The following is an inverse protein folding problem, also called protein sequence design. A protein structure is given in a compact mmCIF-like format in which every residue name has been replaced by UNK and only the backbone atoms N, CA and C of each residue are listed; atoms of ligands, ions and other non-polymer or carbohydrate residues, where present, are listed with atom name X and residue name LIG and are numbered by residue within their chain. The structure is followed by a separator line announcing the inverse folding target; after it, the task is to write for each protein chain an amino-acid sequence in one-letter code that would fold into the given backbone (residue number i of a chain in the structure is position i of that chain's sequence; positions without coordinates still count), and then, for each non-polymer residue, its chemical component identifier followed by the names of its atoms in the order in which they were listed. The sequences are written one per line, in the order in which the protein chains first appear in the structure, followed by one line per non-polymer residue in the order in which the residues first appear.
data_IF_521578425185
#
_entry.id   IF_521578425185
#
_cell.length_a   1.000
_cell.length_b   1.000
_cell.length_c   1.000
_cell.angle_alpha   90.00
_cell.angle_beta   90.00
_cell.angle_gamma   90.00
#
_symmetry.space_group_name_H-M   'P 1'
#
loop_
_entity.id
_entity.type
_entity.pdbx_description
1 polymer ?
#
# COMPACT_ATOMS: atom_id res chain seq x y z
N UNK A 1 18.74 -14.51 -14.53
CA UNK A 1 19.68 -13.13 -13.89
C UNK A 1 19.13 -13.18 -12.52
N UNK A 2 20.46 -12.81 -11.81
CA UNK A 2 20.62 -12.54 -10.53
C UNK A 2 19.38 -11.79 -9.97
N UNK A 3 18.70 -11.16 -9.06
CA UNK A 3 17.56 -10.32 -8.80
C UNK A 3 18.70 -9.60 -7.58
N UNK A 4 18.87 -7.90 -7.74
CA UNK A 4 19.45 -7.29 -6.81
C UNK A 4 18.41 -7.06 -5.83
N UNK A 5 18.25 -7.87 -5.09
CA UNK A 5 17.89 -8.13 -3.61
C UNK A 5 17.98 -8.50 -2.53
N UNK A 6 17.96 -7.50 -1.66
CA UNK A 6 18.65 -7.35 -0.40
C UNK A 6 17.81 -7.17 1.14
N UNK A 7 18.21 -7.90 2.14
CA UNK A 7 17.52 -7.39 3.17
C UNK A 7 18.81 -6.71 4.37
N UNK A 8 18.19 -5.90 5.41
CA UNK A 8 19.02 -5.14 6.70
C UNK A 8 18.37 -6.14 8.18
N UNK A 9 19.14 -6.66 8.73
CA UNK A 9 18.53 -7.14 10.05
C UNK A 9 17.66 -6.54 10.75
N UNK A 10 16.45 -7.04 11.42
CA UNK A 10 16.15 -6.05 12.45
C UNK A 10 17.34 -5.62 13.33
N UNK A 11 16.81 -4.57 14.06
CA UNK A 11 18.00 -3.97 15.02
C UNK A 11 19.21 -3.38 14.94
N UNK A 12 19.56 -3.54 13.73
CA UNK A 12 20.44 -2.85 12.42
C UNK A 12 20.11 -1.33 12.60
N UNK A 13 21.05 -0.41 12.20
CA UNK A 13 20.88 1.00 12.00
C UNK A 13 20.49 1.01 10.60
N UNK A 14 19.46 0.82 10.36
CA UNK A 14 18.58 0.46 8.62
C UNK A 14 19.33 1.80 7.99
N UNK A 15 18.69 2.83 8.14
CA UNK A 15 18.99 3.94 6.83
C UNK A 15 20.48 3.91 6.83
N UNK A 16 21.45 3.86 7.83
CA UNK A 16 22.89 3.79 7.79
C UNK A 16 23.80 3.35 7.26
N UNK A 17 23.35 1.73 7.51
CA UNK A 17 23.51 0.55 7.10
C UNK A 17 23.54 0.35 5.70
N UNK A 18 22.47 0.78 5.22
CA UNK A 18 21.75 1.29 3.84
C UNK A 18 22.92 2.31 3.19
N UNK A 19 22.92 3.56 3.55
CA UNK A 19 23.63 4.74 3.32
C UNK A 19 25.13 3.69 2.94
N UNK A 20 25.82 3.33 4.04
CA UNK A 20 27.34 2.85 3.78
C UNK A 20 27.26 1.46 2.69
N UNK A 21 26.55 0.83 2.63
CA UNK A 21 26.59 -0.06 1.52
C UNK A 21 26.31 0.32 0.35
N UNK A 22 25.28 1.64 -0.08
CA UNK A 22 25.33 2.27 -1.38
C UNK A 22 26.52 2.77 -1.76
N UNK A 23 27.18 3.58 -0.72
CA UNK A 23 28.25 4.58 -0.63
C UNK A 23 29.36 3.61 -1.15
N UNK A 24 29.35 2.35 -0.98
CA UNK A 24 30.89 1.32 -0.72
C UNK A 24 30.43 0.56 -1.96
N UNK A 25 29.19 0.55 -3.31
CA UNK A 25 29.12 0.20 -4.42
C UNK A 25 28.53 -1.33 -4.22
N UNK A 26 28.10 -1.88 -2.71
CA UNK A 26 27.18 -3.11 -2.87
C UNK A 26 26.23 -3.39 -3.55
N UNK A 27 25.54 -2.67 -3.55
CA UNK A 27 24.03 -2.29 -3.77
C UNK A 27 23.71 -2.37 -5.08
N UNK A 28 24.25 -1.39 -6.08
CA UNK A 28 24.01 -1.04 -7.50
C UNK A 28 25.48 -0.72 -7.72
N UNK A 29 25.85 -1.27 -8.64
CA UNK A 29 27.81 -0.90 -9.68
C UNK A 29 27.28 0.31 -9.83
N UNK A 30 26.78 1.19 -10.33
CA UNK A 30 26.09 2.95 -10.90
C UNK A 30 26.59 3.90 -9.55
N UNK A 31 26.79 3.65 -8.29
CA UNK A 31 26.10 4.45 -7.33
C UNK A 31 27.57 3.99 -6.21
N UNK A 32 28.65 4.87 -5.84
CA UNK A 32 29.24 4.62 -4.80
C UNK A 32 30.18 6.42 -4.69
N UNK A 33 30.85 6.98 -3.76
CA UNK A 33 31.43 7.91 -2.84
C UNK A 33 31.89 8.40 -4.22
N UNK A 34 32.68 7.90 -5.09
CA UNK A 34 33.39 8.46 -6.08
C UNK A 34 32.61 8.45 -7.79
N UNK A 35 31.18 8.60 -6.83
CA UNK A 35 30.20 8.69 -8.07
C UNK A 35 30.37 10.27 -8.42
N UNK A 36 30.20 10.60 -9.47
CA UNK A 36 29.79 12.11 -10.21
C UNK A 36 28.45 12.99 -9.35
N UNK A 37 28.78 14.09 -9.36
CA UNK A 37 27.41 14.61 -8.45
C UNK A 37 25.95 14.39 -9.02
N UNK A 38 26.09 14.90 -10.56
CA UNK A 38 25.29 14.34 -11.40
C UNK A 38 24.52 13.08 -11.38
N UNK A 39 25.34 12.09 -11.75
CA UNK A 39 25.29 10.63 -11.49
C UNK A 39 24.71 9.75 -10.43
N UNK A 40 24.57 10.84 -9.13
CA UNK A 40 24.26 10.54 -8.06
C UNK A 40 22.68 11.04 -8.12
N UNK A 41 22.65 12.49 -8.68
CA UNK A 41 21.01 12.94 -8.15
C UNK A 41 20.25 12.48 -9.85
N UNK A 42 20.76 11.38 -10.53
CA UNK A 42 19.54 10.69 -11.41
C UNK A 42 19.44 9.78 -11.05
N UNK A 43 20.32 9.06 -9.41
CA UNK A 43 19.02 8.08 -9.00
C UNK A 43 18.13 7.98 -8.04
N UNK A 44 16.87 7.02 -8.54
CA UNK A 44 15.87 7.50 -7.82
C UNK A 44 15.74 6.04 -6.79
N UNK A 45 15.40 6.85 -5.12
CA UNK A 45 14.79 5.86 -4.11
C UNK A 45 14.01 5.69 -3.74
N UNK A 46 12.99 5.11 -4.01
CA UNK A 46 11.29 4.83 -3.20
C UNK A 46 11.87 4.72 -1.89
N UNK A 47 10.63 5.15 -0.75
CA UNK A 47 10.95 5.04 0.61
C UNK A 47 9.60 4.70 0.75
N UNK A 48 9.51 4.54 2.19
CA UNK A 48 7.73 3.61 2.83
C UNK A 48 7.35 5.42 2.84
N UNK A 49 7.41 6.05 3.44
CA UNK A 49 6.82 7.44 3.90
C UNK A 49 7.75 8.62 3.87
N UNK A 50 7.40 9.66 3.78
CA UNK A 50 7.77 10.80 4.12
C UNK A 50 8.76 11.20 5.24
N UNK A 51 8.26 10.79 6.53
CA UNK A 51 9.81 10.41 7.18
C UNK A 51 10.69 9.91 7.27
N UNK A 52 10.64 8.80 6.52
CA UNK A 52 11.87 7.93 5.95
C UNK A 52 12.74 8.74 4.65
N UNK A 53 12.04 9.53 3.99
CA UNK A 53 12.85 9.75 3.49
C UNK A 53 13.70 11.72 3.67
N UNK A 54 12.93 11.97 4.96
CA UNK A 54 14.00 12.60 5.47
C UNK A 54 14.61 12.98 6.22
N UNK A 55 14.90 11.62 6.47
CA UNK A 55 15.53 10.60 7.57
C UNK A 55 16.86 10.13 6.40
N UNK A 56 16.45 9.48 5.36
CA UNK A 56 17.28 8.86 4.61
C UNK A 56 18.39 10.32 3.83
N UNK A 57 17.86 11.52 3.60
CA UNK A 57 18.70 12.61 3.36
C UNK A 57 19.37 13.15 4.09
N UNK A 58 19.54 12.89 5.79
CA UNK A 58 19.98 13.37 7.07
C UNK A 58 21.16 11.94 6.67
N UNK A 59 21.01 11.16 6.72
CA UNK A 59 21.85 10.40 6.54
C UNK A 59 22.83 10.55 5.71
N UNK A 60 22.22 10.80 4.22
CA UNK A 60 23.34 10.86 3.27
C UNK A 60 24.22 12.13 3.59
N UNK A 61 23.50 13.19 4.11
CA UNK A 61 24.44 14.53 4.28
C UNK A 61 25.61 14.20 5.09
N UNK A 62 25.76 12.96 6.29
CA UNK A 62 26.27 12.97 7.21
C UNK A 62 27.12 11.91 6.90
N UNK A 63 27.10 11.14 5.63
CA UNK A 63 27.83 10.01 5.42
C UNK A 63 29.00 10.95 4.18
N UNK A 64 28.48 11.58 3.25
CA UNK A 64 29.10 12.45 2.52
C UNK A 64 30.05 13.46 3.15
N UNK A 65 30.05 13.73 4.15
CA UNK A 65 31.14 14.78 4.63
C UNK A 65 31.37 15.82 3.92
N UNK A 66 30.64 16.84 2.84
CA UNK A 66 30.66 17.86 2.24
C UNK A 66 30.11 18.80 1.88
N UNK A 67 30.72 19.96 1.79
CA UNK A 67 30.29 20.93 1.82
C UNK A 67 28.66 21.26 1.04
N UNK A 68 28.65 20.47 -0.11
CA UNK A 68 27.86 20.64 -0.80
C UNK A 68 27.45 19.25 -1.80
N UNK A 69 26.66 18.21 -1.70
CA UNK A 69 26.69 17.97 -2.71
C UNK A 69 25.08 17.42 -3.30
N UNK A 70 24.84 16.98 -4.27
CA UNK A 70 23.71 16.45 -5.08
C UNK A 70 23.58 14.87 -4.77
N UNK A 71 21.91 15.03 -3.88
CA UNK A 71 21.48 13.64 -3.41
C UNK A 71 20.82 13.15 -4.91
N UNK A 72 20.53 11.64 -4.47
CA UNK A 72 19.64 11.16 -5.27
C UNK A 72 18.42 11.92 -4.83
N UNK A 73 17.27 11.52 -5.66
CA UNK A 73 15.53 11.87 -5.85
C UNK A 73 15.14 10.52 -4.88
N UNK A 74 15.12 11.47 -3.38
CA UNK A 74 13.67 10.47 -2.52
C UNK A 74 12.76 10.47 -2.67
N UNK A 75 12.20 9.91 -3.48
CA UNK A 75 10.83 9.36 -3.34
C UNK A 75 9.85 8.45 -2.47
N UNK A 76 8.64 9.03 -1.06
CA UNK A 76 7.77 8.24 -0.60
C UNK A 76 6.77 7.82 -1.62
N UNK A 77 6.82 6.51 -1.41
CA UNK A 77 5.98 5.77 -1.98
C UNK A 77 4.10 6.02 -0.95
N UNK A 78 4.55 6.65 -0.03
CA UNK A 78 3.37 6.96 1.24
C UNK A 78 1.97 8.05 0.57
N UNK A 79 1.95 8.32 -1.13
CA UNK A 79 1.34 8.91 -1.70
C UNK A 79 -0.46 7.66 -1.78
N UNK A 80 -0.12 6.18 -1.08
CA UNK A 80 -1.12 5.69 -0.94
C UNK A 80 -1.43 4.65 0.48
N UNK A 81 -0.54 5.55 1.63
CA UNK A 81 -0.43 5.80 2.61
C UNK A 81 -0.90 6.27 3.59
N UNK A 82 -1.05 7.73 3.50
CA UNK A 82 -0.90 9.07 4.31
C UNK A 82 -2.22 10.02 3.57
N UNK A 83 -3.10 9.59 4.00
CA UNK A 83 -4.25 10.71 4.13
C UNK A 83 -4.37 12.14 4.00
N UNK A 84 -2.76 12.47 4.35
CA UNK A 84 -2.90 13.61 4.74
C UNK A 84 -2.44 14.87 3.73
N UNK A 85 -1.08 14.51 2.82
CA UNK A 85 -0.62 14.76 2.03
C UNK A 85 -0.32 14.39 0.27
N UNK A 86 -1.61 13.85 -0.60
CA UNK A 86 -1.67 13.92 -2.05
C UNK A 86 -1.95 15.21 -2.76
N UNK A 87 -1.98 16.21 -2.48
CA UNK A 87 -2.15 17.72 -2.43
C UNK A 87 -0.17 18.22 -2.92
N UNK A 88 0.96 17.93 -2.10
CA UNK A 88 2.42 18.23 -2.58
C UNK A 88 2.93 17.95 -3.99
N UNK A 89 2.48 16.45 -4.22
CA UNK A 89 2.96 15.70 -5.00
C UNK A 89 2.56 15.35 -6.62
N UNK A 90 1.79 16.27 -6.79
CA UNK A 90 1.40 16.26 -8.37
C UNK A 90 2.63 16.59 -9.40
N UNK A 91 3.71 16.97 -8.41
CA UNK A 91 4.94 17.42 -9.26
C UNK A 91 6.48 16.72 -10.08
N UNK A 92 6.16 15.47 -9.61
CA UNK A 92 7.90 14.58 -9.49
C UNK A 92 7.46 13.69 -10.32
N UNK A 93 6.12 12.83 -10.67
CA UNK A 93 6.47 12.13 -11.26
C UNK A 93 6.24 12.89 -12.51
N UNK A 94 7.68 12.45 -12.86
CA UNK A 94 7.53 13.05 -14.53
C UNK A 94 7.09 12.10 -15.45
N UNK A 95 5.76 11.46 -15.17
CA UNK A 95 4.94 11.00 -16.18
C UNK A 95 5.00 12.07 -16.96
N UNK A 96 4.75 12.11 -18.37
CA UNK A 96 3.63 12.61 -19.38
C UNK A 96 2.71 11.33 -18.83
N UNK A 97 1.69 11.60 -18.04
CA UNK A 97 1.17 10.57 -17.56
C UNK A 97 -0.74 11.31 -18.26
N UNK A 98 -0.77 9.75 -19.55
CA UNK A 98 -2.39 9.78 -20.02
C UNK A 98 -3.18 10.73 -19.98
N UNK A 99 -2.73 12.03 -20.70
CA UNK A 99 -4.07 13.33 -20.67
C UNK A 99 -5.22 12.86 -20.70
N UNK A 100 -5.62 11.50 -20.60
CA UNK A 100 -6.98 10.83 -20.25
C UNK A 100 -7.16 10.50 -19.15
N UNK A 101 -6.78 10.78 -17.96
CA UNK A 101 -6.74 10.79 -16.44
C UNK A 101 -7.44 11.79 -16.09
N UNK A 102 -9.17 11.17 -15.60
CA UNK A 102 -9.81 11.83 -14.81
C UNK A 102 -9.67 12.41 -13.42
N UNK A 103 -9.44 13.74 -13.34
CA UNK A 103 -9.02 14.38 -12.28
C UNK A 103 -9.95 13.50 -10.91
N UNK A 104 -9.12 14.07 -9.92
CA UNK A 104 -9.54 13.80 -8.32
C UNK A 104 -11.02 14.32 -8.39
N UNK A 105 -12.07 13.95 -7.73
CA UNK A 105 -12.68 14.35 -6.69
C UNK A 105 -12.31 15.02 -5.59
N UNK A 106 -12.73 16.47 -5.96
CA UNK A 106 -12.46 17.01 -3.89
C UNK A 106 -12.72 16.25 -2.85
N UNK A 107 -12.11 16.22 -1.79
CA UNK A 107 -12.37 15.62 -0.64
C UNK A 107 -14.30 16.23 -0.30
N UNK A 108 -14.13 17.50 0.00
CA UNK A 108 -15.18 18.41 0.27
C UNK A 108 -16.77 17.84 -0.25
N UNK A 109 -16.46 18.21 -1.63
CA UNK A 109 -17.43 17.51 -2.74
C UNK A 109 -17.81 15.37 -2.57
N UNK A 110 -16.60 14.91 -2.68
CA UNK A 110 -17.06 13.34 -2.23
C UNK A 110 -18.04 13.48 -1.19
N UNK A 111 -17.51 13.87 0.01
CA UNK A 111 -18.02 13.66 1.22
C UNK A 111 -19.71 14.27 1.21
N UNK A 112 -20.01 15.29 0.96
CA UNK A 112 -21.07 15.83 0.83
C UNK A 112 -22.06 14.77 -0.17
N UNK A 113 -21.63 14.53 -1.10
CA UNK A 113 -22.26 13.35 -2.14
C UNK A 113 -22.79 12.00 -1.90
N UNK A 114 -21.80 11.84 -0.77
CA UNK A 114 -21.45 10.35 0.09
C UNK A 114 -22.77 10.68 0.95
N UNK A 115 -22.68 11.82 1.71
CA UNK A 115 -23.77 12.15 2.49
C UNK A 115 -25.19 12.05 2.05
N UNK A 116 -25.33 12.79 0.76
CA UNK A 116 -26.62 12.59 0.26
C UNK A 116 -27.51 11.64 -0.36
N UNK A 117 -26.07 10.46 -0.34
CA UNK A 117 -26.67 9.42 -1.38
C UNK A 117 -26.79 8.37 0.68
N UNK A 118 -25.82 8.66 1.54
CA UNK A 118 -26.46 8.40 2.96
C UNK A 118 -27.90 8.15 3.61
N UNK A 119 -28.07 8.94 3.25
CA UNK A 119 -29.42 9.81 3.47
C UNK A 119 -30.62 9.33 2.73
N UNK A 120 -30.49 9.51 1.40
CA UNK A 120 -31.34 8.85 0.63
C UNK A 120 -31.24 7.29 1.18
N UNK A 121 -30.56 6.45 1.12
CA UNK A 121 -30.71 4.91 1.43
C UNK A 121 -31.99 4.68 2.82
N UNK A 122 -31.14 5.67 3.95
CA UNK A 122 -31.50 6.21 5.28
C UNK A 122 -33.37 6.36 5.39
N UNK A 123 -33.38 7.14 4.10
CA UNK A 123 -34.77 7.25 4.08
C UNK A 123 -35.75 6.22 3.34
N UNK A 124 -35.21 5.89 2.45
CA UNK A 124 -35.42 4.46 1.56
C UNK A 124 -35.84 3.31 2.17
N UNK A 125 -35.50 3.03 3.56
CA UNK A 125 -35.13 1.88 4.68
C UNK A 125 -36.41 2.26 5.27
N UNK A 126 -36.16 3.43 5.51
CA UNK A 126 -37.65 3.96 6.29
C UNK A 126 -38.01 3.40 7.76
N UNK A 127 -37.65 2.08 8.13
CA UNK A 127 -38.63 1.37 9.29
C UNK A 127 -37.12 0.96 10.41
N UNK A 128 -37.85 1.18 11.18
CA UNK A 128 -36.54 0.62 11.92
C UNK A 128 -36.48 -1.06 12.39
N UNK A 129 -35.31 -1.91 12.38
CA UNK A 129 -35.56 -3.68 12.63
C UNK A 129 -35.13 -3.64 14.16
N UNK A 130 -36.42 -4.45 14.35
CA UNK A 130 -37.08 -4.44 15.94
C UNK A 130 -36.32 -5.94 16.35
N UNK A 131 -36.49 -7.21 15.51
CA UNK A 131 -35.91 -8.78 15.12
C UNK A 131 -35.51 -9.21 13.88
N UNK A 132 -35.14 -10.51 13.96
CA UNK A 132 -34.96 -11.70 12.58
C UNK A 132 -36.09 -13.01 13.18
N UNK A 133 -36.44 -13.08 12.30
CA UNK A 133 -37.16 -14.29 12.31
C UNK A 133 -36.28 -15.76 12.13
N UNK A 134 -36.86 -17.01 12.42
CA UNK A 134 -34.99 -18.24 12.15
C UNK A 134 -35.47 -18.34 10.99
N UNK A 135 -36.24 -17.82 9.83
CA UNK A 135 -36.03 -17.97 8.53
C UNK A 135 -34.93 -16.71 8.01
N UNK A 136 -34.32 -15.88 8.74
CA UNK A 136 -33.69 -14.32 8.58
C UNK A 136 -34.45 -13.95 7.42
N UNK A 137 -35.83 -13.43 8.16
CA UNK A 137 -36.37 -12.48 7.51
C UNK A 137 -36.53 -11.44 8.08
N UNK A 138 -36.52 -10.39 7.68
CA UNK A 138 -36.00 -8.69 9.12
C UNK A 138 -37.87 -8.52 9.35
N UNK A 139 -38.00 -8.64 10.89
CA UNK A 139 -39.16 -7.85 11.56
C UNK A 139 -39.02 -6.70 11.39
N UNK A 140 -39.46 -5.06 10.63
CA UNK A 140 -39.04 -4.25 10.85
C UNK A 140 -40.33 -3.09 11.12
N UNK A 141 -40.55 -2.48 12.51
CA UNK A 141 -41.78 -1.61 13.12
C UNK A 141 -41.90 -0.79 11.92
N UNK A 142 -43.07 -0.43 11.43
CA UNK A 142 -43.73 0.43 10.80
C UNK A 142 -42.88 1.91 11.37
N UNK A 143 -43.75 2.11 12.93
CA UNK A 143 -43.73 3.53 13.56
C UNK A 143 -42.43 3.90 14.33
N UNK A 144 -41.31 3.23 13.90
CA UNK A 144 -40.05 3.42 14.74
C UNK A 144 -39.09 3.90 13.23
N UNK A 145 -38.72 4.93 13.49
CA UNK A 145 -37.15 5.28 11.78
C UNK A 145 -36.10 4.50 12.32
N UNK A 146 -35.36 4.10 11.43
CA UNK A 146 -34.16 3.48 11.53
C UNK A 146 -33.22 4.31 12.18
N UNK A 147 -32.71 4.10 13.11
CA UNK A 147 -31.75 5.19 14.23
C UNK A 147 -30.17 5.48 13.12
N UNK A 148 -29.56 5.04 11.99
CA UNK A 148 -28.64 5.11 11.32
C UNK A 148 -28.40 5.94 10.11
N UNK A 149 -27.43 6.85 10.72
CA UNK A 149 -27.52 8.19 9.97
C UNK A 149 -28.39 9.41 10.45
N UNK A 150 -29.09 9.28 11.63
CA UNK A 150 -30.73 10.09 11.50
C UNK A 150 -30.48 11.72 11.35
N UNK A 151 -29.12 12.28 11.50
CA UNK A 151 -29.00 13.93 11.18
C UNK A 151 -28.06 14.09 9.89
N UNK A 152 -28.14 15.26 9.23
CA UNK A 152 -27.10 15.40 8.70
C UNK A 152 -25.66 15.26 8.83
N UNK A 153 -25.23 15.44 9.86
CA UNK A 153 -23.72 15.49 10.86
C UNK A 153 -23.65 14.07 11.14
N UNK A 154 -24.45 13.31 11.26
CA UNK A 154 -24.60 11.82 11.11
C UNK A 154 -24.14 10.89 9.99
N UNK A 155 -24.96 11.52 8.90
CA UNK A 155 -24.74 11.28 7.73
C UNK A 155 -23.06 12.08 6.52
N UNK A 156 -22.83 12.72 7.26
CA UNK A 156 -21.64 13.58 7.36
C UNK A 156 -19.92 12.63 7.86
N UNK A 157 -20.54 12.15 8.79
CA UNK A 157 -19.81 11.10 9.63
C UNK A 157 -19.12 9.95 9.29
N UNK A 158 -20.51 9.51 8.74
CA UNK A 158 -20.76 7.99 8.33
C UNK A 158 -19.84 8.19 6.59
N UNK A 159 -20.25 8.97 5.99
CA UNK A 159 -19.44 9.04 4.76
C UNK A 159 -18.05 9.09 4.79
N UNK A 160 -17.29 9.53 5.59
CA UNK A 160 -16.20 9.25 5.71
C UNK A 160 -15.51 7.94 6.08
N UNK A 161 -16.30 7.18 6.67
CA UNK A 161 -16.04 6.27 7.05
C UNK A 161 -16.30 5.16 5.59
N UNK A 162 -17.66 5.19 4.59
CA UNK A 162 -17.87 5.11 3.44
C UNK A 162 -16.94 5.18 2.79
N UNK A 163 -16.22 6.26 2.70
CA UNK A 163 -15.07 7.06 1.66
C UNK A 163 -13.91 6.37 2.09
N UNK A 164 -13.64 6.16 3.42
CA UNK A 164 -12.36 5.13 3.89
C UNK A 164 -12.44 3.38 3.61
N UNK A 165 -13.52 3.27 3.59
CA UNK A 165 -13.78 1.86 2.89
C UNK A 165 -13.81 1.70 1.07
N UNK A 166 -14.43 2.79 0.46
CA UNK A 166 -13.80 2.73 -0.79
C UNK A 166 -12.31 2.97 -1.17
N UNK A 167 -11.72 3.17 -0.73
CA UNK A 167 -10.30 3.63 -0.50
C UNK A 167 -9.88 2.64 -0.61
N UNK A 168 -9.90 1.47 0.88
CA UNK A 168 -9.66 0.30 0.49
C UNK A 168 -9.94 -0.38 0.09
N UNK A 169 -10.87 -1.04 -0.39
CA UNK A 169 -11.03 -1.30 -2.04
C UNK A 169 -10.25 -1.05 -3.42
N UNK A 170 -10.39 0.07 -3.47
CA UNK A 170 -9.16 0.51 -4.43
C UNK A 170 -8.03 0.34 -3.89
N UNK A 171 -7.42 0.56 -2.95
CA UNK A 171 -5.86 -0.24 -2.18
C UNK A 171 -5.43 -1.61 -2.55
N UNK A 172 -6.76 -2.57 -2.39
CA UNK A 172 -6.51 -3.86 -2.31
C UNK A 172 -7.16 -4.72 -3.48
N UNK A 173 -7.08 -4.07 -4.51
CA UNK A 173 -7.57 -4.60 -5.57
C UNK A 173 -8.97 -5.69 -5.40
N UNK A 174 -9.68 -4.90 -4.77
CA UNK A 174 -11.29 -5.82 -4.49
C UNK A 174 -11.95 -5.20 -5.31
N UNK A 175 -12.70 -6.79 -6.20
CA UNK A 175 -13.24 -6.62 -7.04
C UNK A 175 -14.50 -6.50 -6.66
N UNK A 176 -15.68 -5.26 -7.41
CA UNK A 176 -17.16 -5.44 -7.11
C UNK A 176 -18.00 -7.13 -6.90
N UNK A 177 -17.74 -7.98 -7.89
CA UNK A 177 -18.01 -9.30 -7.49
C UNK A 177 -17.52 -10.00 -6.70
N UNK A 178 -16.26 -9.87 -5.98
CA UNK A 178 -16.07 -10.36 -4.64
C UNK A 178 -17.55 -10.38 -3.54
N UNK A 179 -18.16 -9.37 -3.32
CA UNK A 179 -19.37 -9.40 -2.16
C UNK A 179 -20.45 -9.79 -2.81
N UNK A 180 -20.49 -10.42 -3.81
CA UNK A 180 -21.76 -11.11 -4.01
C UNK A 180 -21.38 -12.43 -4.02
N UNK A 181 -19.99 -12.89 -3.21
CA UNK A 181 -19.76 -14.40 -2.90
C UNK A 181 -19.79 -14.10 -1.44
N UNK A 182 -20.16 -13.21 -0.59
CA UNK A 182 -20.02 -13.59 0.82
C UNK A 182 -21.34 -13.29 1.90
N UNK A 183 -22.35 -13.55 0.94
CA UNK A 183 -23.38 -14.04 1.78
C UNK A 183 -23.37 -15.44 2.59
N UNK A 184 -22.68 -15.37 3.79
CA UNK A 184 -23.24 -16.68 4.77
C UNK A 184 -24.83 -16.92 5.23
N UNK A 185 -25.16 -18.27 5.02
CA UNK A 185 -26.54 -18.29 5.01
C UNK A 185 -27.48 -18.26 6.15
N UNK A 186 -26.16 -17.74 7.51
CA UNK A 186 -26.34 -17.93 8.65
C UNK A 186 -26.84 -16.52 9.15
N UNK A 187 -26.59 -15.41 8.20
CA UNK A 187 -26.85 -13.86 9.24
C UNK A 187 -27.67 -12.88 8.04
N UNK A 188 -28.71 -13.76 7.08
CA UNK A 188 -28.94 -13.11 5.87
C UNK A 188 -29.85 -11.88 5.76
N UNK A 189 -30.21 -11.51 7.00
CA UNK A 189 -31.06 -10.08 6.93
C UNK A 189 -30.28 -8.57 7.31
N UNK A 190 -29.16 -8.75 8.16
CA UNK A 190 -28.65 -7.79 8.74
C UNK A 190 -27.58 -7.77 7.68
N UNK A 191 -27.29 -8.61 6.85
CA UNK A 191 -26.11 -8.53 5.88
C UNK A 191 -27.04 -8.30 4.70
N UNK A 192 -27.91 -8.34 4.44
CA UNK A 192 -29.14 -7.77 3.48
C UNK A 192 -29.05 -6.04 3.24
N UNK A 193 -29.53 -5.54 4.80
CA UNK A 193 -29.21 -4.49 5.21
C UNK A 193 -27.67 -3.80 4.65
N UNK A 194 -26.91 -4.02 5.05
CA UNK A 194 -25.88 -4.39 5.11
C UNK A 194 -24.90 -4.02 3.61
N UNK A 195 -25.37 -5.37 2.68
CA UNK A 195 -25.11 -5.21 1.46
C UNK A 195 -25.87 -3.98 0.75
N UNK A 196 -27.12 -3.84 0.96
CA UNK A 196 -27.77 -2.80 0.43
C UNK A 196 -27.23 -1.38 0.59
N UNK A 197 -26.51 -1.26 1.60
CA UNK A 197 -25.81 -0.20 2.11
C UNK A 197 -24.41 0.19 1.20
N UNK A 198 -23.87 -0.83 1.13
CA UNK A 198 -22.51 -0.99 0.25
C UNK A 198 -22.61 -0.68 -1.08
N UNK A 199 -24.02 -1.36 -1.64
CA UNK A 199 -24.38 -0.58 -2.81
C UNK A 199 -24.27 0.67 -3.00
N UNK A 200 -24.36 1.50 -2.29
CA UNK A 200 -23.72 3.03 -2.30
C UNK A 200 -22.51 2.82 -3.13
N UNK A 201 -21.61 2.20 -2.42
CA UNK A 201 -20.00 2.35 -2.75
C UNK A 201 -19.53 1.31 -4.08
N UNK A 202 -20.33 0.47 -4.19
CA UNK A 202 -20.13 -0.62 -5.14
C UNK A 202 -20.68 -0.30 -6.70
N UNK A 203 -21.95 0.60 -6.79
CA UNK A 203 -22.50 0.66 -7.84
C UNK A 203 -22.78 2.55 -8.03
N UNK A 204 -23.81 3.05 -7.10
CA UNK A 204 -24.47 4.17 -7.63
C UNK A 204 -22.87 5.07 -7.28
N UNK A 205 -21.55 5.23 -6.42
CA UNK A 205 -20.61 6.07 -6.41
C UNK A 205 -19.57 5.77 -8.03
N UNK A 206 -19.38 4.90 -8.22
CA UNK A 206 -18.88 4.97 -9.46
C UNK A 206 -19.33 5.46 -10.64
N UNK A 207 -20.81 5.75 -10.75
CA UNK A 207 -21.58 5.68 -11.97
C UNK A 207 -21.30 7.76 -11.64
N UNK A 208 -21.88 8.28 -10.29
CA UNK A 208 -21.63 9.22 -9.90
C UNK A 208 -20.37 9.93 -10.52
N UNK A 209 -19.05 9.16 -10.12
CA UNK A 209 -17.92 9.51 -10.74
C UNK A 209 -17.49 9.52 -12.76
N UNK A 210 -18.42 8.63 -12.75
CA UNK A 210 -18.64 8.38 -14.33
C UNK A 210 -18.97 9.87 -14.95
N UNK A 211 -20.38 10.34 -14.29
CA UNK A 211 -21.23 11.35 -14.97
C UNK A 211 -20.49 12.85 -14.24
N UNK A 212 -19.78 12.71 -13.60
CA UNK A 212 -18.86 13.93 -13.67
C UNK A 212 -17.36 13.88 -14.20
N UNK A 213 -16.95 12.98 -14.74
CA UNK A 213 -16.29 12.65 -15.62
C UNK A 213 -14.67 12.67 -14.34
N UNK A 214 -14.86 12.27 -13.20
CA UNK A 214 -13.72 12.25 -11.77
C UNK A 214 -13.61 10.71 -11.36
N UNK A 215 -12.71 11.13 -10.92
CA UNK A 215 -12.26 9.74 -10.13
C UNK A 215 -11.99 10.13 -8.79
N UNK A 216 -11.88 8.55 -7.85
CA UNK A 216 -11.42 9.03 -6.25
C UNK A 216 -9.54 9.26 -6.40
N UNK A 217 -9.32 9.74 -5.27
CA UNK A 217 -7.88 10.28 -5.35
C UNK A 217 -7.09 8.54 -5.07
N UNK A 218 -7.66 7.95 -4.01
CA UNK A 218 -6.95 6.24 -3.98
C UNK A 218 -7.01 5.33 -5.30
N UNK A 219 -7.84 5.58 -6.28
CA UNK A 219 -7.80 5.21 -7.11
C UNK A 219 -6.70 5.76 -8.76
N UNK A 220 -6.82 7.19 -8.51
CA UNK A 220 -6.06 8.15 -9.62
C UNK A 220 -4.64 7.78 -8.84
N UNK A 221 -4.03 7.49 -7.87
CA UNK A 221 -3.24 7.31 -6.89
C UNK A 221 -2.70 6.10 -7.60
N UNK A 222 -3.33 5.26 -7.74
CA UNK A 222 -2.79 3.25 -8.09
C UNK A 222 -2.47 3.34 -9.35
N UNK A 223 -4.06 3.96 -10.52
CA UNK A 223 -3.49 4.03 -11.83
C UNK A 223 -1.72 5.08 -12.31
N UNK A 224 -1.69 6.21 -11.23
CA UNK A 224 -0.32 6.67 -11.80
C UNK A 224 0.79 5.46 -11.33
N UNK A 225 0.67 4.94 -10.11
CA UNK A 225 1.70 4.03 -10.07
C UNK A 225 1.67 2.63 -10.93
N UNK A 226 0.38 2.36 -11.37
CA UNK A 226 0.49 1.56 -12.67
C UNK A 226 1.46 1.97 -13.73
N UNK A 227 0.99 2.91 -14.21
CA UNK A 227 1.21 3.86 -15.43
C UNK A 227 3.04 3.90 -15.36
N UNK A 228 3.63 3.85 -14.39
CA UNK A 228 4.91 4.17 -13.63
C UNK A 228 5.45 2.51 -13.90
N UNK A 229 4.55 1.79 -13.29
CA UNK A 229 5.28 0.33 -13.34
C UNK A 229 5.48 0.18 -15.05
N UNK A 230 4.25 0.12 -15.87
CA UNK A 230 4.48 -0.07 -17.23
C UNK A 230 5.32 0.75 -18.14
N UNK A 231 5.59 1.73 -17.88
CA UNK A 231 7.04 2.49 -18.40
C UNK A 231 7.82 2.03 -17.80
N UNK A 232 8.54 1.43 -16.61
CA UNK A 232 9.39 0.83 -16.09
C UNK A 232 10.21 -0.21 -16.96
N UNK A 233 8.48 -1.21 -17.57
CA UNK A 233 9.00 -2.14 -18.47
C UNK A 233 9.03 -1.64 -19.38
N UNK A 234 8.25 -0.38 -19.76
CA UNK A 234 8.66 -0.51 -21.31
C UNK A 234 10.30 0.10 -21.93
N UNK A 235 10.51 1.91 -20.77
CA UNK A 235 11.34 2.02 -21.35
C UNK A 235 12.65 2.02 -20.05
N UNK A 236 13.17 1.03 -19.60
CA UNK A 236 14.32 0.94 -18.48
C UNK A 236 14.97 1.44 -18.35
N UNK A 237 15.07 2.48 -17.59
CA UNK A 237 16.21 3.52 -17.05
C UNK A 237 17.10 3.29 -16.67
N UNK A 238 18.19 3.51 -17.36
CA UNK A 238 19.72 3.48 -17.27
C UNK A 238 20.10 3.67 -15.88
N UNK A 239 19.91 5.22 -15.43
CA UNK A 239 19.97 5.38 -13.94
C UNK A 239 19.56 4.57 -13.14
N UNK A 240 19.63 4.07 -11.61
CA UNK A 240 19.79 2.96 -10.98
C UNK A 240 18.61 3.56 -10.39
N UNK A 241 17.63 2.70 -9.74
CA UNK A 241 15.89 2.80 -9.10
C UNK A 241 15.96 1.45 -8.05
N UNK A 242 15.85 2.37 -7.10
CA UNK A 242 15.66 1.75 -5.63
C UNK A 242 14.84 1.89 -4.40
N UNK A 243 14.14 0.86 -4.49
CA UNK A 243 13.62 0.26 -3.18
C UNK A 243 13.47 0.36 -1.56
N UNK A 244 13.37 1.35 -0.91
CA UNK A 244 13.73 1.15 0.38
C UNK A 244 12.91 0.68 1.59
N UNK A 245 13.02 -0.76 2.07
CA UNK A 245 12.32 -0.62 3.41
C UNK A 245 10.85 -0.31 3.12
N UNK A 246 10.74 -1.10 1.96
CA UNK A 246 9.40 -1.07 1.91
C UNK A 246 8.40 -2.48 2.28
N UNK A 247 7.74 -3.02 2.19
CA UNK A 247 7.28 -4.29 2.89
C UNK A 247 5.91 -4.69 1.54
N UNK A 248 5.62 -3.88 0.66
CA UNK A 248 4.70 -4.25 -0.18
C UNK A 248 3.45 -4.64 0.26
N UNK A 249 3.39 -4.01 1.71
CA UNK A 249 1.63 -4.30 2.18
C UNK A 249 0.53 -4.51 1.23
N UNK A 250 0.70 -3.24 0.08
CA UNK A 250 -0.29 -3.08 -1.07
C UNK A 250 -0.15 -3.36 -2.38
N UNK A 251 -1.02 -4.18 -2.88
CA UNK A 251 -0.51 -5.20 -4.32
C UNK A 251 -0.10 -4.40 -5.36
N UNK A 252 -0.28 -2.71 -5.21
CA UNK A 252 0.31 -2.21 -6.76
C UNK A 252 1.45 -1.57 -6.37
N UNK A 253 2.12 -1.47 -4.83
CA UNK A 253 3.32 -1.40 -4.50
C UNK A 253 3.68 -2.51 -4.73
N UNK A 254 3.81 -3.35 -4.19
CA UNK A 254 4.11 -5.07 -4.53
C UNK A 254 4.25 -5.42 -5.96
N UNK A 255 3.31 -4.69 -6.80
CA UNK A 255 3.74 -4.73 -8.21
C UNK A 255 4.99 -4.19 -8.57
N UNK A 256 5.05 -3.06 -7.99
CA UNK A 256 6.17 -1.52 -8.18
C UNK A 256 7.52 -2.43 -7.59
N UNK A 257 7.50 -2.89 -6.16
CA UNK A 257 8.59 -3.15 -6.09
C UNK A 257 9.19 -4.53 -6.66
N UNK A 258 8.46 -5.80 -7.41
CA UNK A 258 8.70 -6.60 -8.07
C UNK A 258 9.28 -6.20 -9.57
N UNK A 259 9.17 -4.84 -9.76
CA UNK A 259 9.24 -4.30 -11.10
C UNK A 259 10.83 -3.95 -11.23
N UNK A 260 10.92 -3.41 -9.90
CA UNK A 260 12.16 -2.57 -9.77
C UNK A 260 13.23 -3.77 -10.02
N UNK A 261 12.64 -4.52 -8.68
CA UNK A 261 13.52 -5.82 -8.54
C UNK A 261 14.12 -6.69 -10.07
N UNK A 262 13.08 -6.16 -11.21
CA UNK A 262 13.66 -7.00 -12.56
C UNK A 262 14.62 -6.50 -13.16
N UNK A 263 14.52 -4.85 -12.82
CA UNK A 263 15.65 -3.71 -13.39
C UNK A 263 16.79 -4.39 -13.73
N UNK A 264 17.83 -4.33 -14.54
CA UNK A 264 18.95 -3.68 -14.36
C UNK A 264 20.06 -3.44 -13.66
N UNK A 265 19.80 -2.23 -13.49
CA UNK A 265 20.39 -1.21 -12.13
C UNK A 265 18.67 -0.89 -11.37
N UNK A 266 18.20 -2.19 -11.00
CA UNK A 266 17.32 -2.14 -9.76
C UNK A 266 18.04 -2.83 -8.26
N UNK A 267 17.41 -2.11 -6.98
CA UNK A 267 17.63 -2.98 -6.57
C UNK A 267 16.53 -2.62 -5.14
N UNK A 268 16.08 -3.68 -4.70
CA UNK A 268 14.95 -3.71 -3.20
C UNK A 268 16.13 -4.18 -2.04
N UNK A 269 15.46 -3.55 -0.91
CA UNK A 269 16.14 -3.39 0.14
C UNK A 269 14.87 -3.79 1.58
N UNK A 270 14.77 -5.05 1.58
CA UNK A 270 13.61 -5.31 2.84
C UNK A 270 14.44 -5.32 3.76
N UNK A 271 13.16 -4.55 4.69
CA UNK A 271 13.54 -4.88 6.26
C UNK A 271 13.04 -5.89 7.28
N UNK A 272 14.14 -6.24 6.98
CA UNK A 272 14.00 -7.59 8.22
C UNK A 272 13.37 -8.96 8.12
N UNK A 273 14.23 -9.38 6.80
CA UNK A 273 13.36 -10.79 6.10
C UNK A 273 14.01 -11.66 7.51
N UNK A 274 13.76 -12.25 7.81
CA UNK A 274 13.53 -13.89 8.23
C UNK A 274 14.36 -14.44 7.43
N UNK A 275 16.12 -14.69 7.95
CA UNK A 275 16.07 -15.97 6.82
C UNK A 275 16.73 -17.13 7.57
N UNK A 276 16.20 -16.94 9.20
CA UNK A 276 16.96 -18.26 9.83
C UNK A 276 15.91 -19.62 10.81
N UNK A 277 14.68 -18.55 10.34
CA UNK A 277 13.53 -19.54 10.75
C UNK A 277 13.23 -21.09 10.38
N UNK A 278 12.64 -21.98 10.77
CA UNK A 278 12.70 -23.22 10.16
C UNK A 278 12.13 -23.16 8.39
N UNK A 279 11.76 -24.07 8.07
CA UNK A 279 11.18 -23.76 6.59
C UNK A 279 9.83 -24.71 6.71
N UNK A 280 9.57 -25.14 7.65
CA UNK A 280 8.08 -25.42 8.29
C UNK A 280 7.21 -24.47 9.12
N UNK A 281 8.15 -23.59 9.76
CA UNK A 281 7.64 -22.51 10.29
C UNK A 281 7.39 -21.35 9.16
N UNK A 282 8.03 -20.73 8.14
CA UNK A 282 8.03 -20.83 7.47
C UNK A 282 7.09 -20.54 6.36
N UNK A 283 6.17 -22.13 6.27
CA UNK A 283 5.21 -22.61 5.36
C UNK A 283 3.83 -22.09 6.10
N UNK A 284 3.82 -22.08 7.32
CA UNK A 284 2.85 -21.68 8.27
C UNK A 284 2.58 -20.47 8.15
N UNK A 285 3.34 -19.57 8.13
CA UNK A 285 3.09 -17.72 8.17
C UNK A 285 1.96 -17.94 7.01
N UNK A 286 1.24 -17.13 7.32
CA UNK A 286 -0.18 -16.86 6.22
C UNK A 286 -0.80 -17.87 5.58
N UNK A 287 -0.41 -19.10 5.99
CA UNK A 287 -1.87 -20.05 5.27
C UNK A 287 -2.87 -20.73 6.02
N UNK A 288 -3.64 -21.22 5.43
CA UNK A 288 -5.18 -21.42 5.86
C UNK A 288 -5.38 -23.10 5.60
N UNK A 289 -4.73 -23.23 4.75
CA UNK A 289 -4.91 -24.96 4.26
C UNK A 289 -4.74 -26.48 5.15
N UNK A 290 -3.08 -25.68 5.88
CA UNK A 290 -2.48 -26.79 7.13
C UNK A 290 -3.43 -26.65 8.37
N UNK A 291 -4.01 -27.61 8.69
CA UNK A 291 -4.78 -27.38 9.94
C UNK A 291 -4.80 -27.12 11.21
N UNK A 292 -3.61 -26.32 11.40
CA UNK A 292 -2.66 -25.33 11.93
C UNK A 292 -3.57 -23.91 12.52
N UNK A 293 -3.61 -23.21 13.25
CA UNK A 293 -3.84 -22.00 13.46
C UNK A 293 -3.29 -21.05 12.17
N UNK A 294 -4.22 -20.59 11.52
CA UNK A 294 -3.62 -19.70 10.38
C UNK A 294 -2.66 -18.13 11.16
N UNK A 295 -1.27 -18.09 10.99
CA UNK A 295 -0.41 -16.97 11.59
C UNK A 295 -0.50 -16.01 10.20
N UNK A 296 -2.18 -15.03 10.37
CA UNK A 296 -2.33 -14.03 9.20
C UNK A 296 -1.27 -12.76 10.22
N UNK A 297 -1.55 -12.93 11.67
CA UNK A 297 -0.85 -11.77 12.25
C UNK A 297 0.95 -11.88 12.03
N UNK A 298 1.23 -12.86 11.74
CA UNK A 298 2.69 -13.25 11.50
C UNK A 298 3.57 -11.83 11.44
N UNK A 299 4.43 -11.45 12.14
CA UNK A 299 5.17 -10.10 11.51
C UNK A 299 5.61 -10.13 9.93
N UNK A 300 6.04 -11.89 9.26
CA UNK A 300 7.12 -12.00 8.21
C UNK A 300 6.03 -12.26 7.25
N UNK A 301 4.31 -11.94 7.19
CA UNK A 301 3.96 -12.46 6.76
C UNK A 301 3.62 -11.49 4.92
N UNK A 302 3.69 -10.13 5.36
CA UNK A 302 3.82 -9.03 4.13
C UNK A 302 5.52 -9.43 3.59
N UNK A 303 6.34 -10.08 4.00
CA UNK A 303 7.36 -10.18 3.05
C UNK A 303 7.18 -11.40 2.45
N UNK A 304 6.67 -12.48 2.99
CA UNK A 304 6.62 -13.69 2.10
C UNK A 304 5.66 -13.27 1.41
N UNK A 305 4.40 -12.33 1.34
CA UNK A 305 3.69 -12.08 0.27
C UNK A 305 4.75 -11.42 -1.01
N UNK A 306 5.30 -10.65 -0.29
CA UNK A 306 6.04 -9.71 -1.11
C UNK A 306 6.90 -10.55 -1.92
N UNK A 307 7.94 -11.70 -1.44
CA UNK A 307 8.60 -12.41 -2.52
C UNK A 307 7.96 -13.14 -3.01
N UNK A 308 6.97 -14.18 -2.75
CA UNK A 308 6.15 -14.62 -3.61
C UNK A 308 5.58 -13.90 -4.78
N UNK A 309 5.28 -12.57 -4.90
CA UNK A 309 4.89 -11.73 -6.24
C UNK A 309 6.13 -11.27 -6.80
N UNK A 310 6.99 -11.39 -6.55
CA UNK A 310 8.48 -10.95 -6.92
C UNK A 310 8.92 -12.25 -7.70
N UNK A 311 8.53 -13.92 -7.45
CA UNK A 311 8.94 -14.72 -7.69
C UNK A 311 10.04 -14.83 -7.22
N UNK A 312 10.87 -14.63 -5.87
CA UNK A 312 12.10 -14.57 -5.36
C UNK A 312 12.23 -15.75 -4.22
N UNK A 313 13.30 -16.82 -4.05
CA UNK A 313 12.98 -17.48 -3.00
C UNK A 313 13.35 -17.06 -1.88
N UNK A 314 12.88 -16.93 -0.31
CA UNK A 314 13.71 -16.61 0.81
C UNK A 314 14.94 -16.45 1.21
N UNK A 315 15.84 -17.26 0.51
CA UNK A 315 17.59 -17.08 0.76
C UNK A 315 17.99 -16.33 -0.30
N UNK A 316 17.20 -15.94 -1.56
CA UNK A 316 17.67 -14.81 -2.76
C UNK A 316 18.37 -13.76 -2.12
N UNK A 317 17.23 -12.45 -1.12
CA UNK A 317 17.95 -11.83 -0.83
C UNK A 317 19.46 -11.57 0.10
N UNK A 318 20.37 -10.55 -0.43
CA UNK A 318 21.25 -10.63 0.28
C UNK A 318 21.65 -9.91 1.85
N UNK A 319 21.78 -10.73 2.88
CA UNK A 319 21.91 -9.43 3.79
C UNK A 319 23.39 -8.18 4.03
N UNK A 320 22.49 -7.03 4.11
CA UNK A 320 23.20 -6.05 4.02
C UNK A 320 23.87 -5.75 5.38
N UNK A 321 25.39 -5.42 5.64
CA UNK A 321 25.82 -5.25 6.88
C UNK A 321 26.87 -6.59 8.06
N UNK A 322 27.69 -6.42 8.74
CA UNK A 322 27.80 -7.71 9.66
C UNK A 322 27.35 -7.02 10.71
N UNK A 323 25.86 -8.11 11.37
CA UNK A 323 25.39 -7.79 12.17
C UNK A 323 26.77 -8.32 13.73
N UNK A 324 26.38 -7.19 14.33
CA UNK A 324 27.54 -8.03 16.06
C UNK A 324 27.03 -8.74 16.58
N UNK A 325 27.73 -9.51 16.78
CA UNK A 325 27.49 -11.31 17.71
C UNK A 325 26.40 -10.57 18.75
N UNK A 326 26.36 -9.97 19.20
CA UNK A 326 25.46 -9.24 20.59
C UNK A 326 23.86 -9.59 19.18
N UNK A 327 23.65 -8.51 18.22
CA UNK A 327 22.68 -8.56 17.50
C UNK A 327 22.09 -9.97 17.05
N UNK A 328 23.56 -10.73 16.44
CA UNK A 328 23.09 -12.13 15.72
C UNK A 328 22.63 -12.96 17.09
N UNK A 329 22.99 -12.87 18.24
CA UNK A 329 22.73 -14.08 19.07
C UNK A 329 21.25 -13.23 19.84
N UNK A 330 20.77 -12.00 19.61
CA UNK A 330 19.17 -11.53 19.80
C UNK A 330 18.54 -12.15 18.74
N UNK A 331 18.63 -11.73 17.34
CA UNK A 331 17.81 -12.96 16.04
C UNK A 331 17.84 -14.07 16.22
N UNK A 332 18.78 -14.86 16.96
CA UNK A 332 18.68 -16.34 17.01
C UNK A 332 17.79 -16.28 18.30
N UNK A 333 17.22 -15.69 18.96
CA UNK A 333 16.57 -16.32 20.37
C UNK A 333 15.36 -16.00 20.09
N UNK A 334 14.74 -14.43 19.16
CA UNK A 334 13.24 -14.67 18.62
C UNK A 334 13.23 -15.22 17.45
#
# INVERSE_FOLDING_TARGET
RRRNLFTIAPGAPFLKTFVSALLDGEIVSGLSRDTPPLTMARATIYVPTQRAARALAAEFAQALDRRATLLPRILPLGALEERENAALFAGDFDVEADASLAAPIEELERRLLLSQLILQWAEAIGRALISVDTSGAPSLHESEPLLVASTPSAAYALAAELGALIDELHIEDVSVDAFDTLSDDAYSDFWAITTKFLQIALREWPQILADRGRIDASAYQKRLIEAQIAELARTPPTAPVIALGSTGAQPTTARLLAAIAGLENGAVILPGLDQIMSADAWTGVGQTESGGEPAFTHPQMMLKRLLAAMGAARDEPRELARVTPALAARRAFV
#
